data_IF_412745701941
#
_entry.id   IF_412745701941
#
_cell.length_a   1.000
_cell.length_b   1.000
_cell.length_c   1.000
_cell.angle_alpha   90.00
_cell.angle_beta   90.00
_cell.angle_gamma   90.00
#
_symmetry.space_group_name_H-M   'P 1'
#
loop_
_entity.id
_entity.type
_entity.pdbx_description
1 polymer ?
#
# COMPACT_ATOMS: atom_id res chain seq x y z
N UNK A 1 -6.95 9.60 -13.81
CA UNK A 1 -5.67 9.72 -12.97
C UNK A 1 -5.58 7.98 -13.11
N UNK A 2 -4.39 7.82 -13.72
CA UNK A 2 -4.19 6.48 -13.83
C UNK A 2 -3.19 6.42 -11.96
N UNK A 3 -3.87 5.27 -11.43
CA UNK A 3 -3.01 5.15 -9.91
C UNK A 3 -1.61 3.99 -10.02
N UNK A 4 -1.35 3.89 -11.07
CA UNK A 4 -0.50 2.46 -11.01
C UNK A 4 0.71 3.15 -11.42
N UNK A 5 0.85 3.51 -12.99
CA UNK A 5 1.88 4.13 -13.81
C UNK A 5 2.54 5.83 -13.75
N UNK A 6 1.54 5.81 -12.96
CA UNK A 6 1.44 7.93 -12.35
C UNK A 6 1.84 8.61 -13.71
N UNK A 7 0.70 8.03 -14.44
CA UNK A 7 0.50 8.33 -16.08
C UNK A 7 -0.53 9.51 -16.15
N UNK A 8 -0.42 10.67 -16.65
CA UNK A 8 -1.34 11.81 -16.76
C UNK A 8 -1.36 12.63 -15.61
N UNK A 9 -0.40 12.13 -14.30
CA UNK A 9 -0.12 13.33 -13.43
C UNK A 9 1.13 14.17 -13.64
N UNK A 10 0.58 15.58 -14.08
CA UNK A 10 0.84 17.04 -14.41
C UNK A 10 1.40 17.30 -13.56
N UNK A 11 3.29 17.44 -13.31
CA UNK A 11 3.76 18.04 -12.58
C UNK A 11 2.89 19.32 -11.59
N UNK A 12 2.77 19.25 -10.38
CA UNK A 12 2.70 20.44 -9.66
C UNK A 12 3.07 21.50 -10.03
N UNK A 13 2.25 23.14 -10.16
CA UNK A 13 3.28 23.78 -10.30
C UNK A 13 3.39 24.60 -9.10
N UNK A 14 4.24 25.58 -8.57
CA UNK A 14 4.47 26.31 -7.40
C UNK A 14 3.12 26.89 -7.31
N UNK A 15 2.57 27.44 -5.97
CA UNK A 15 2.98 27.17 -4.86
C UNK A 15 2.26 25.47 -4.63
N UNK A 16 2.74 24.60 -3.35
CA UNK A 16 2.60 23.36 -3.72
C UNK A 16 1.44 23.28 -1.79
N UNK A 17 0.51 22.62 -2.35
CA UNK A 17 -0.74 22.67 -1.00
C UNK A 17 -0.50 21.42 -0.53
N UNK A 18 0.16 20.82 1.08
CA UNK A 18 0.04 19.60 1.39
C UNK A 18 -0.99 19.00 1.63
N UNK A 19 -1.15 17.58 1.38
CA UNK A 19 -0.26 16.83 1.05
C UNK A 19 0.57 16.22 -0.32
N UNK A 20 1.65 16.34 -0.47
CA UNK A 20 2.16 16.06 -2.41
C UNK A 20 3.13 14.90 -2.77
N UNK A 21 2.64 14.77 -3.60
CA UNK A 21 4.04 13.61 -3.73
C UNK A 21 4.81 14.12 -5.48
N UNK A 22 6.76 14.08 -5.01
CA UNK A 22 7.64 14.19 -5.93
C UNK A 22 7.90 13.03 -6.35
N UNK A 23 7.97 12.78 -8.07
CA UNK A 23 8.79 11.52 -8.76
C UNK A 23 10.00 12.81 -9.07
N UNK A 24 10.86 11.61 -9.25
CA UNK A 24 12.39 11.77 -10.02
C UNK A 24 12.69 10.27 -10.59
N UNK A 25 12.54 10.53 -11.81
CA UNK A 25 12.63 9.42 -13.21
C UNK A 25 14.28 9.53 -13.73
N UNK A 26 14.95 8.72 -13.22
CA UNK A 26 16.49 8.76 -14.12
C UNK A 26 16.74 6.91 -14.61
N UNK A 27 16.69 6.95 -15.95
CA UNK A 27 17.00 5.24 -16.80
C UNK A 27 15.32 4.47 -16.16
N UNK A 28 17.03 3.63 -15.44
CA UNK A 28 15.81 2.43 -14.74
C UNK A 28 15.79 2.96 -13.27
N UNK A 29 15.86 4.21 -12.36
CA UNK A 29 15.51 4.21 -11.53
C UNK A 29 15.06 5.09 -11.49
N UNK A 30 14.07 5.41 -10.45
CA UNK A 30 12.51 6.29 -9.99
C UNK A 30 12.83 6.79 -8.10
N UNK A 31 13.32 8.03 -8.05
CA UNK A 31 13.29 8.31 -6.48
C UNK A 31 11.34 8.83 -6.58
N UNK A 32 10.82 8.32 -5.54
CA UNK A 32 9.39 8.97 -5.15
C UNK A 32 9.02 9.69 -3.53
N UNK A 33 9.41 10.92 -3.37
CA UNK A 33 9.40 11.33 -2.02
C UNK A 33 7.59 12.00 -1.88
N UNK A 34 6.88 11.52 -0.64
CA UNK A 34 6.01 12.21 0.06
C UNK A 34 5.85 12.53 0.96
N UNK A 35 5.44 13.70 0.69
CA UNK A 35 5.64 15.70 1.65
C UNK A 35 4.27 15.52 1.86
N UNK A 36 4.60 15.00 3.75
CA UNK A 36 3.15 15.05 4.04
C UNK A 36 2.26 16.54 5.02
N UNK A 37 3.69 17.12 5.15
CA UNK A 37 3.49 18.77 5.79
C UNK A 37 5.14 19.51 5.58
N UNK A 38 5.54 20.26 5.81
CA UNK A 38 6.62 21.23 5.67
C UNK A 38 8.03 20.54 6.34
N UNK A 39 8.05 19.38 7.06
CA UNK A 39 9.28 18.67 7.36
C UNK A 39 9.14 17.14 7.44
N UNK A 40 8.18 16.32 7.21
CA UNK A 40 7.65 15.11 7.36
C UNK A 40 7.92 14.74 6.08
N UNK A 41 8.68 13.72 5.32
CA UNK A 41 8.79 13.19 4.03
C UNK A 41 9.35 12.10 3.83
N UNK A 42 8.56 10.86 3.57
CA UNK A 42 8.81 9.59 3.32
C UNK A 42 9.64 9.07 2.07
N UNK A 43 10.58 8.38 1.50
CA UNK A 43 10.95 8.46 0.42
C UNK A 43 11.80 6.68 0.08
N UNK A 44 11.50 7.07 -1.29
CA UNK A 44 11.17 5.57 -1.60
C UNK A 44 12.28 5.53 -3.11
N UNK A 45 13.24 4.51 -3.01
CA UNK A 45 13.93 4.69 -4.35
C UNK A 45 13.44 3.27 -5.20
N UNK A 46 12.99 3.23 -6.68
CA UNK A 46 12.54 2.18 -7.50
C UNK A 46 13.86 1.77 -8.27
N UNK A 47 13.98 0.59 -8.44
CA UNK A 47 14.31 0.01 -9.89
C UNK A 47 13.64 -0.57 -10.62
N UNK A 48 13.92 -0.20 -12.08
CA UNK A 48 12.87 -1.07 -13.16
C UNK A 48 13.66 -2.62 -13.22
N UNK A 49 12.55 -3.35 -13.34
CA UNK A 49 13.48 -4.82 -13.21
C UNK A 49 11.82 -5.51 -14.44
N UNK A 50 12.23 -6.10 -15.93
CA UNK A 50 11.42 -6.23 -16.74
C UNK A 50 10.42 -5.47 -16.79
N UNK A 51 8.75 -5.91 -16.86
CA UNK A 51 7.41 -4.88 -16.91
C UNK A 51 7.38 -4.16 -15.81
N UNK A 52 8.36 -4.13 -14.69
CA UNK A 52 7.65 -3.77 -13.15
C UNK A 52 8.46 -2.67 -12.60
N UNK A 53 8.39 -1.92 -11.79
CA UNK A 53 9.22 -1.01 -10.53
C UNK A 53 9.03 -1.74 -8.91
N UNK A 54 10.27 -2.06 -8.28
CA UNK A 54 10.27 -2.74 -7.22
C UNK A 54 11.16 -1.54 -6.57
N UNK A 55 10.82 -1.23 -5.01
CA UNK A 55 11.34 -0.88 -3.84
C UNK A 55 11.96 -2.28 -2.75
N UNK A 56 12.68 -1.93 -1.80
CA UNK A 56 12.53 -2.40 -0.61
C UNK A 56 12.70 -1.54 0.51
N UNK A 57 11.92 -1.60 1.78
CA UNK A 57 12.12 -0.71 2.83
C UNK A 57 12.01 -1.38 4.09
N UNK A 58 12.73 -0.68 4.90
CA UNK A 58 11.90 -1.56 6.24
C UNK A 58 11.82 -0.31 7.16
N UNK A 59 10.61 -0.67 8.04
CA UNK A 59 10.22 -0.03 9.23
C UNK A 59 10.13 -0.93 10.26
N UNK A 60 10.62 -0.38 11.75
CA UNK A 60 11.29 -0.61 12.55
C UNK A 60 10.01 -0.38 13.54
N UNK A 61 9.51 -1.11 14.81
CA UNK A 61 8.75 -1.11 15.97
C UNK A 61 9.59 -1.80 16.80
N UNK A 62 9.08 -1.45 18.31
CA UNK A 62 9.82 -1.44 19.46
C UNK A 62 10.58 -2.94 19.84
N UNK A 63 9.92 -4.32 19.20
CA UNK A 63 10.56 -5.89 18.99
C UNK A 63 10.33 -6.13 17.99
N UNK A 64 10.11 -5.31 16.65
CA UNK A 64 10.29 -5.91 15.33
C UNK A 64 10.60 -4.93 14.29
N UNK A 65 11.18 -5.34 13.66
CA UNK A 65 11.65 -5.33 11.98
C UNK A 65 10.69 -6.00 10.75
N UNK A 66 10.07 -4.87 10.32
CA UNK A 66 9.62 -5.64 9.33
C UNK A 66 10.29 -5.14 8.27
N UNK A 67 10.51 -5.89 7.00
CA UNK A 67 10.90 -5.67 5.40
C UNK A 67 9.70 -5.92 4.43
N UNK A 68 10.10 -4.46 3.95
CA UNK A 68 8.60 -4.54 2.77
C UNK A 68 9.01 -4.31 1.68
N UNK A 69 8.72 -6.08 0.74
CA UNK A 69 8.99 -5.38 -0.99
C UNK A 69 7.72 -5.28 -1.62
N UNK A 70 7.92 -4.02 -2.45
CA UNK A 70 6.36 -3.56 -3.13
C UNK A 70 7.10 -3.67 -4.37
N UNK A 71 6.14 -4.03 -5.33
CA UNK A 71 6.17 -4.24 -6.89
C UNK A 71 5.39 -3.44 -7.36
N UNK A 72 5.45 -2.42 -8.41
CA UNK A 72 4.74 -1.70 -9.01
C UNK A 72 4.55 -2.27 -10.42
N UNK A 73 3.37 -3.37 -10.82
CA UNK A 73 2.93 -3.49 -12.03
C UNK A 73 2.16 -2.57 -13.00
N UNK A 74 2.01 -2.75 -14.34
CA UNK A 74 1.43 -2.04 -14.90
C UNK A 74 -0.35 -1.96 -14.68
N UNK A 75 -0.87 -3.87 -14.06
CA UNK A 75 -2.12 -3.62 -13.83
C UNK A 75 -2.65 -3.80 -11.91
N UNK A 76 -1.12 -3.62 -11.50
CA UNK A 76 -1.31 -4.15 -9.94
C UNK A 76 -0.10 -3.42 -9.07
N UNK A 77 -0.27 -3.03 -7.77
CA UNK A 77 1.01 -3.41 -6.71
C UNK A 77 0.98 -4.11 -5.62
N UNK A 78 1.99 -4.89 -5.85
CA UNK A 78 1.80 -5.85 -5.03
C UNK A 78 2.94 -5.75 -3.47
N UNK A 79 2.81 -5.87 -2.46
CA UNK A 79 3.36 -5.49 -1.36
C UNK A 79 3.31 -6.65 -0.80
N UNK A 80 4.62 -7.26 -0.14
CA UNK A 80 4.91 -8.43 0.37
C UNK A 80 5.59 -7.88 1.99
N UNK A 81 4.54 -7.99 3.01
CA UNK A 81 5.41 -7.53 4.67
C UNK A 81 6.40 -8.89 5.09
N UNK A 82 6.92 -8.67 5.57
CA UNK A 82 7.86 -9.56 6.17
C UNK A 82 8.41 -9.39 7.70
N UNK A 83 8.12 -10.22 8.27
CA UNK A 83 8.00 -9.81 9.94
C UNK A 83 10.12 -10.43 10.05
N UNK A 84 11.00 -9.85 10.66
CA UNK A 84 11.65 -10.36 11.00
C UNK A 84 12.21 -10.68 12.19
N UNK A 85 12.20 -11.44 12.96
CA UNK A 85 12.21 -11.28 14.38
C UNK A 85 13.60 -11.22 14.83
N UNK A 86 14.14 -9.91 15.60
CA UNK A 86 15.06 -9.37 15.53
C UNK A 86 16.77 -10.77 15.96
N UNK A 87 16.15 -11.72 17.42
CA UNK A 87 17.06 -12.32 17.86
C UNK A 87 17.33 -13.40 16.89
N UNK A 88 16.56 -13.85 16.03
CA UNK A 88 17.06 -15.03 15.51
C UNK A 88 17.15 -14.76 13.43
N UNK A 89 17.25 -13.57 13.25
CA UNK A 89 17.56 -13.11 11.90
C UNK A 89 16.29 -14.06 11.15
N UNK A 90 15.42 -14.13 11.34
CA UNK A 90 14.87 -15.16 10.49
C UNK A 90 13.45 -14.61 9.77
N UNK A 91 13.23 -14.48 8.88
CA UNK A 91 12.00 -13.73 8.17
C UNK A 91 10.93 -14.27 7.45
N UNK A 92 9.68 -13.98 7.93
CA UNK A 92 8.66 -15.01 7.56
C UNK A 92 7.92 -13.52 6.78
N UNK A 93 6.93 -14.15 5.86
CA UNK A 93 6.17 -13.22 4.81
C UNK A 93 4.99 -13.44 5.72
N UNK A 94 3.96 -12.08 6.11
CA UNK A 94 3.14 -11.93 7.26
C UNK A 94 1.86 -11.75 6.62
N UNK A 95 2.02 -10.79 5.47
CA UNK A 95 1.15 -10.59 5.07
C UNK A 95 1.33 -9.99 3.46
N UNK A 96 0.43 -10.13 2.14
CA UNK A 96 0.37 -9.74 0.82
C UNK A 96 -0.61 -8.64 1.08
N UNK A 97 -0.38 -7.49 0.19
CA UNK A 97 -1.32 -6.85 0.14
C UNK A 97 -1.36 -6.86 -1.87
N UNK A 98 -2.34 -6.85 -2.29
CA UNK A 98 -2.41 -6.89 -3.70
C UNK A 98 -3.44 -5.04 -3.76
N UNK A 99 -3.04 -4.70 -4.24
CA UNK A 99 -3.86 -3.38 -4.83
C UNK A 99 -4.05 -3.09 -6.55
N UNK A 100 -5.48 -3.11 -6.82
CA UNK A 100 -6.07 -2.94 -8.14
C UNK A 100 -6.89 -1.91 -8.36
N UNK A 101 -6.91 -1.00 -9.25
CA UNK A 101 -7.82 -0.14 -9.35
C UNK A 101 -8.11 0.36 -8.45
N UNK A 102 -9.70 0.15 -7.53
CA UNK A 102 -10.06 0.84 -6.29
C UNK A 102 -10.23 -0.28 -5.27
N UNK A 103 -9.79 -1.16 -5.08
CA UNK A 103 -10.17 -2.53 -4.65
C UNK A 103 -8.31 -2.92 -3.63
N UNK A 104 -8.23 -3.11 -2.47
CA UNK A 104 -7.12 -3.61 -2.05
C UNK A 104 -7.70 -5.03 -1.45
N UNK A 105 -6.91 -6.26 -1.88
CA UNK A 105 -7.14 -7.87 -1.05
C UNK A 105 -5.64 -7.93 -0.53
N UNK A 106 -5.56 -7.87 1.33
CA UNK A 106 -4.78 -8.60 1.91
C UNK A 106 -5.24 -9.88 2.35
N UNK A 107 -4.18 -10.42 2.21
CA UNK A 107 -4.08 -11.97 2.72
C UNK A 107 -2.96 -12.54 4.01
N UNK A 108 -3.33 -12.70 5.03
CA UNK A 108 -2.67 -12.49 6.28
C UNK A 108 -1.97 -14.42 6.34
N UNK A 109 -0.84 -14.32 7.02
CA UNK A 109 -0.01 -15.76 6.99
C UNK A 109 -0.43 -16.04 8.29
N UNK A 110 -0.83 -16.64 9.31
CA UNK A 110 -1.32 -16.89 10.96
C UNK A 110 -0.07 -17.25 11.56
N UNK A 111 0.87 -18.49 10.92
CA UNK A 111 2.04 -18.38 11.38
C UNK A 111 3.55 -17.48 10.55
N UNK A 112 3.09 -17.13 9.51
CA UNK A 112 3.93 -16.79 8.46
C UNK A 112 4.79 -17.91 7.93
N UNK A 113 5.28 -17.54 6.35
CA UNK A 113 5.56 -18.44 5.19
C UNK A 113 7.22 -18.07 5.45
N UNK A 114 8.25 -19.36 5.70
CA UNK A 114 9.39 -19.13 5.42
C UNK A 114 10.17 -19.01 4.11
N UNK A 115 9.60 -17.70 3.08
CA UNK A 115 9.64 -17.99 2.01
C UNK A 115 10.51 -16.56 0.85
N UNK A 116 11.10 -16.87 0.04
CA UNK A 116 12.02 -15.60 -1.02
C UNK A 116 10.52 -14.91 -1.04
N UNK A 117 11.30 -13.26 -0.96
CA UNK A 117 10.29 -12.54 -2.09
C UNK A 117 10.25 -12.50 -3.33
N UNK A 118 9.30 -12.66 -3.81
CA UNK A 118 8.72 -12.82 -5.58
C UNK A 118 7.64 -12.21 -5.84
N UNK A 119 7.22 -11.26 -6.87
CA UNK A 119 6.22 -11.11 -7.39
C UNK A 119 5.23 -12.46 -7.83
N UNK A 120 5.72 -13.32 -8.72
CA UNK A 120 4.64 -14.45 -8.69
C UNK A 120 3.90 -15.38 -7.23
N UNK A 121 4.49 -14.60 -6.34
CA UNK A 121 4.36 -15.10 -4.77
C UNK A 121 2.94 -15.14 -4.80
N UNK A 122 2.00 -14.08 -5.14
CA UNK A 122 0.91 -13.86 -4.90
C UNK A 122 -0.27 -15.11 -5.20
N UNK A 123 -0.55 -15.69 -6.32
CA UNK A 123 -1.11 -16.34 -5.98
C UNK A 123 -1.16 -17.91 -5.95
N UNK A 124 0.74 -17.89 -5.51
CA UNK A 124 0.60 -19.22 -5.16
C UNK A 124 0.23 -19.16 -3.49
N UNK A 125 0.37 -18.07 -2.98
CA UNK A 125 0.09 -18.08 -1.59
C UNK A 125 -1.64 -17.92 -0.91
N UNK A 126 -2.11 -17.11 -1.91
CA UNK A 126 -3.95 -16.98 -1.94
C UNK A 126 -4.42 -18.66 -1.24
N UNK A 127 -4.24 -18.96 -1.75
CA UNK A 127 -4.57 -20.22 -1.07
C UNK A 127 -4.33 -21.07 0.28
N UNK A 128 -2.84 -20.35 0.96
CA UNK A 128 -2.08 -20.49 2.21
C UNK A 128 -2.67 -19.96 3.12
N UNK A 129 -3.61 -18.71 2.61
CA UNK A 129 -3.67 -17.61 3.82
C UNK A 129 -4.63 -17.96 4.81
N UNK A 130 -4.63 -18.04 6.22
CA UNK A 130 -5.05 -18.07 7.12
C UNK A 130 -6.81 -17.18 7.20
N UNK A 131 -6.70 -16.29 6.32
CA UNK A 131 -7.58 -15.22 6.16
C UNK A 131 -7.68 -14.24 5.34
N UNK A 132 -8.45 -13.16 5.02
CA UNK A 132 -7.85 -12.08 3.79
C UNK A 132 -8.75 -10.77 4.27
N UNK A 133 -8.59 -9.83 3.71
CA UNK A 133 -9.16 -8.59 4.05
C UNK A 133 -9.23 -7.65 2.69
N UNK A 134 -11.02 -7.87 2.19
CA UNK A 134 -11.01 -6.90 1.16
C UNK A 134 -11.17 -5.67 1.35
N UNK A 135 -10.40 -4.20 0.73
CA UNK A 135 -11.15 -3.02 0.97
C UNK A 135 -11.42 -2.57 -0.60
N UNK A 136 -13.03 -1.94 -0.94
CA UNK A 136 -13.23 -1.22 -1.76
C UNK A 136 -13.06 0.66 -1.32
N UNK A 137 -12.27 1.03 -2.00
CA UNK A 137 -12.36 2.39 -2.23
C UNK A 137 -13.58 3.05 -3.21
N UNK A 138 -13.97 4.03 -2.76
CA UNK A 138 -15.25 4.50 -3.66
C UNK A 138 -14.99 6.23 -3.26
N UNK A 139 -14.56 6.93 -4.04
CA UNK A 139 -14.60 8.33 -4.82
C UNK A 139 -15.78 8.63 -5.48
N UNK A 140 -16.67 10.06 -3.84
CA UNK A 140 -17.39 10.62 -4.51
C UNK A 140 -17.55 12.53 -4.40
N UNK A 141 -17.76 13.25 -5.06
CA UNK A 141 -18.19 14.75 -4.61
C UNK A 141 -17.01 14.95 -3.66
N UNK A 142 -15.80 14.44 -3.75
CA UNK A 142 -14.92 14.62 -2.94
C UNK A 142 -14.38 13.97 -1.46
N UNK A 143 -15.88 12.88 -1.00
CA UNK A 143 -15.41 11.58 -0.11
C UNK A 143 -14.76 10.68 -0.76
N UNK A 144 -14.23 9.79 -0.02
CA UNK A 144 -13.93 8.47 0.22
C UNK A 144 -13.86 7.74 1.03
N UNK A 145 -14.95 7.10 0.57
CA UNK A 145 -15.50 6.00 1.48
C UNK A 145 -14.78 4.59 1.16
N UNK A 146 -14.78 4.00 2.04
CA UNK A 146 -13.50 2.83 2.39
C UNK A 146 -14.99 1.55 2.74
N UNK A 147 -14.96 0.80 2.44
CA UNK A 147 -15.48 -0.44 2.99
C UNK A 147 -14.58 -1.58 2.87
N UNK A 148 -14.44 -2.16 4.09
CA UNK A 148 -13.44 -3.19 4.53
C UNK A 148 -14.60 -4.34 4.83
N UNK A 149 -14.24 -5.51 4.23
CA UNK A 149 -14.76 -6.89 4.93
C UNK A 149 -13.80 -7.73 5.04
N UNK A 150 -13.94 -8.77 6.42
CA UNK A 150 -12.71 -9.38 6.86
C UNK A 150 -13.11 -10.77 6.39
N UNK A 151 -12.42 -12.09 6.35
CA UNK A 151 -13.36 -13.17 5.76
C UNK A 151 -11.55 -14.36 6.49
N UNK A 152 -12.23 -14.93 7.15
CA UNK A 152 -11.61 -16.39 7.59
C UNK A 152 -10.77 -16.99 6.55
N UNK A 153 -10.07 -17.77 7.35
CA UNK A 153 -9.38 -19.35 6.35
C UNK A 153 -10.46 -19.97 5.89
N UNK A 154 -11.78 -20.08 5.82
CA UNK A 154 -13.19 -21.06 5.36
C UNK A 154 -12.90 -19.52 4.04
N UNK A 155 -13.08 -18.41 4.04
CA UNK A 155 -13.76 -17.74 2.90
C UNK A 155 -14.77 -17.13 3.66
N UNK A 156 -15.07 -17.46 4.74
CA UNK A 156 -17.24 -16.72 5.16
C UNK A 156 -16.76 -15.47 5.93
N UNK A 157 -17.19 -14.18 5.66
CA UNK A 157 -17.22 -12.74 6.22
C UNK A 157 -17.48 -13.32 7.09
N UNK A 158 -16.63 -12.97 8.37
CA UNK A 158 -16.31 -12.44 9.86
C UNK A 158 -16.85 -11.39 10.48
N UNK A 159 -16.48 -10.03 9.61
CA UNK A 159 -16.82 -8.60 9.76
C UNK A 159 -16.62 -7.85 8.90
N UNK A 160 -17.64 -6.53 8.63
CA UNK A 160 -17.52 -5.50 7.51
C UNK A 160 -17.65 -4.01 8.14
N UNK A 161 -16.56 -3.28 7.95
CA UNK A 161 -16.97 -1.56 8.23
C UNK A 161 -16.79 -1.02 6.98
N UNK A 162 -17.66 -0.01 7.36
CA UNK A 162 -17.52 1.15 6.37
C UNK A 162 -16.98 2.88 6.72
N UNK A 163 -15.78 3.34 6.15
CA UNK A 163 -15.33 4.25 6.97
C UNK A 163 -15.48 5.07 5.71
N UNK A 164 -15.69 7.01 6.57
CA UNK A 164 -15.50 7.94 5.34
C UNK A 164 -14.38 8.76 5.65
N UNK A 165 -13.95 9.54 4.53
CA UNK A 165 -12.75 10.87 4.77
C UNK A 165 -13.42 11.89 3.89
N UNK A 166 -12.76 12.83 4.39
CA UNK A 166 -13.16 14.24 3.63
C UNK A 166 -11.52 14.48 2.78
N UNK A 167 -11.72 14.32 1.29
CA UNK A 167 -10.45 14.26 0.68
C UNK A 167 -10.60 15.53 -0.46
N UNK A 168 -11.84 16.12 -0.87
CA UNK A 168 -11.38 17.39 -1.49
C UNK A 168 -11.31 17.25 -3.19
N UNK A 169 -10.43 18.20 -3.30
CA UNK A 169 -9.41 18.20 -4.66
C UNK A 169 -8.31 17.26 -4.72
N UNK A 170 -7.64 16.96 -3.54
CA UNK A 170 -6.20 16.08 -3.30
C UNK A 170 -6.66 14.84 -3.58
N UNK A 171 -5.07 14.61 -4.53
CA UNK A 171 -5.17 13.07 -5.01
C UNK A 171 -5.35 11.80 -4.27
N UNK A 172 -6.05 10.82 -5.13
CA UNK A 172 -5.79 9.33 -4.18
C UNK A 172 -5.18 8.59 -3.51
N UNK A 173 -3.82 9.37 -3.63
CA UNK A 173 -2.76 8.69 -2.53
C UNK A 173 -2.17 9.90 -1.62
N UNK A 174 -3.21 11.17 -1.09
CA UNK A 174 -2.89 11.98 -0.31
C UNK A 174 -2.71 11.12 1.10
N UNK A 175 -3.61 10.20 1.66
CA UNK A 175 -2.99 8.71 1.98
C UNK A 175 -3.69 7.46 1.58
N UNK A 176 -2.67 6.57 1.12
CA UNK A 176 -3.57 4.81 1.42
C UNK A 176 -3.32 4.99 2.59
N UNK A 177 -2.28 5.65 3.38
CA UNK A 177 -1.49 5.61 4.17
C UNK A 177 -1.17 8.48 6.41
N UNK A 178 -1.48 9.59 5.99
CA UNK A 178 -1.64 10.93 7.25
C UNK A 178 -2.49 10.76 8.28
N UNK A 179 -2.42 9.58 8.89
CA UNK A 179 -1.81 9.42 10.46
C UNK A 179 -2.75 10.04 11.10
N UNK A 180 -3.91 10.90 11.15
CA UNK A 180 -4.95 11.73 12.18
C UNK A 180 -6.14 11.31 12.13
N UNK A 181 -6.66 10.88 12.79
CA UNK A 181 -8.49 10.90 13.14
C UNK A 181 -9.33 11.72 12.68
N UNK A 182 -8.70 13.24 12.34
CA UNK A 182 -8.94 14.76 12.04
C UNK A 182 -9.81 14.54 10.54
N UNK A 183 -9.86 13.80 10.00
CA UNK A 183 -10.55 14.22 8.58
C UNK A 183 -11.68 12.57 9.00
N UNK A 184 -12.16 11.59 9.43
CA UNK A 184 -13.02 10.85 9.54
C UNK A 184 -14.53 11.41 9.60
N UNK A 185 -15.25 11.38 8.55
CA UNK A 185 -16.52 11.74 8.92
C UNK A 185 -17.70 10.71 8.78
N UNK A 186 -18.90 10.87 9.13
CA UNK A 186 -20.22 10.10 9.09
C UNK A 186 -19.81 9.63 7.67
N UNK A 187 -20.57 8.15 7.22
CA UNK A 187 -20.85 8.24 5.55
C UNK A 187 -22.46 8.08 5.59
N UNK A 188 -22.64 9.18 4.58
CA UNK A 188 -23.69 9.81 3.94
C UNK A 188 -24.30 8.41 2.79
#
# INVERSE_FOLDING_TARGET
MDMFTLEGIKPLKPPFVYPYVTIKTRNNEKDISYHTDNKTVKSYHYRKTGNYWMTVYSETGDTSREYIYEYIMPDKIVRLNYWNHVKTKVSYLREIAVFKKWEEENFLMGRGLAIKPDVTIVDRMKAQASGSVIQKMLMKNGVLRLERTIYNEKGKENHRSVTCYKMGNRSYFAWRYLYTDKQEIKCE
#
